data_IF_019442612586
#
_entry.id   IF_019442612586
#
_cell.length_a   1.000
_cell.length_b   1.000
_cell.length_c   1.000
_cell.angle_alpha   90.00
_cell.angle_beta   90.00
_cell.angle_gamma   90.00
#
_symmetry.space_group_name_H-M   'P 1'
#
loop_
_entity.id
_entity.type
_entity.pdbx_description
1 polymer ?
#
# COMPACT_ATOMS: atom_id res chain seq x y z
N UNK A 1 -10.23 -17.40 -4.92
CA UNK A 1 -9.25 -16.84 -4.13
C UNK A 1 -8.05 -17.40 -4.49
N UNK A 2 -7.51 -16.39 -5.42
CA UNK A 2 -5.83 -16.43 -5.92
C UNK A 2 -5.39 -15.77 -5.18
N UNK A 3 -4.01 -16.35 -4.69
CA UNK A 3 -2.95 -16.74 -3.98
C UNK A 3 -2.21 -14.88 -4.11
N UNK A 4 -3.24 -13.84 -3.36
CA UNK A 4 -2.76 -13.09 -3.02
C UNK A 4 -1.33 -12.94 -2.70
N UNK A 5 -0.73 -11.63 -3.20
CA UNK A 5 1.24 -11.17 -2.79
C UNK A 5 1.00 -10.94 -1.79
N UNK A 6 2.10 -12.20 -0.92
CA UNK A 6 1.98 -12.00 0.59
C UNK A 6 3.47 -10.66 0.22
N UNK A 7 2.61 -9.67 0.83
CA UNK A 7 3.33 -8.62 0.86
C UNK A 7 3.74 -8.64 2.80
N UNK A 8 5.15 -8.03 2.99
CA UNK A 8 5.46 -8.39 4.31
C UNK A 8 5.29 -6.90 5.13
N UNK A 9 5.40 -7.22 6.75
CA UNK A 9 5.23 -5.86 7.68
C UNK A 9 5.95 -4.78 7.03
N UNK A 10 7.00 -5.17 7.03
CA UNK A 10 8.39 -3.39 6.93
C UNK A 10 8.22 -3.35 5.08
N UNK A 11 7.92 -4.37 4.06
CA UNK A 11 7.10 -3.81 2.95
C UNK A 11 5.83 -2.65 2.40
N UNK A 12 4.82 -3.10 3.82
CA UNK A 12 3.98 -2.18 4.06
C UNK A 12 4.09 -0.70 4.24
N UNK A 13 5.38 -0.63 5.73
CA UNK A 13 5.40 -0.06 6.38
C UNK A 13 5.81 1.26 4.80
N UNK A 14 6.57 0.58 4.26
CA UNK A 14 7.40 1.41 3.07
C UNK A 14 6.28 2.39 2.28
N UNK A 15 5.35 1.58 1.86
CA UNK A 15 4.73 1.36 0.79
C UNK A 15 3.68 2.92 1.65
N UNK A 16 3.12 2.59 2.59
CA UNK A 16 2.38 3.56 3.06
C UNK A 16 3.29 4.99 3.53
N UNK A 17 4.72 4.70 4.10
CA UNK A 17 5.65 6.39 3.95
C UNK A 17 5.38 6.89 2.83
N UNK A 18 5.86 5.90 1.51
CA UNK A 18 5.64 6.40 0.06
C UNK A 18 4.25 6.79 0.23
N UNK A 19 2.96 6.65 0.02
CA UNK A 19 1.75 7.02 0.02
C UNK A 19 1.65 8.90 0.81
N UNK A 20 2.15 8.84 1.86
CA UNK A 20 1.69 10.07 2.78
C UNK A 20 3.24 11.17 2.09
N UNK A 21 3.79 10.48 1.72
CA UNK A 21 5.22 11.66 1.02
C UNK A 21 4.81 11.74 -0.28
N UNK A 22 4.10 11.11 -1.02
CA UNK A 22 3.11 11.97 -2.48
C UNK A 22 1.99 12.09 -2.16
N UNK A 23 1.31 12.61 -1.15
CA UNK A 23 0.35 14.07 -0.40
C UNK A 23 -0.77 12.75 -0.79
N UNK A 24 -0.74 11.68 0.18
CA UNK A 24 -1.73 10.51 0.02
C UNK A 24 -2.53 10.19 -1.36
N UNK A 25 -1.17 10.33 -2.47
CA UNK A 25 -1.86 9.24 -3.73
C UNK A 25 -1.85 7.89 -3.72
N UNK A 26 -3.07 7.12 -3.09
CA UNK A 26 -3.68 5.92 -3.05
C UNK A 26 -3.40 5.15 -4.44
N UNK A 27 -3.63 5.73 -5.18
CA UNK A 27 -4.27 5.35 -6.63
C UNK A 27 -2.49 5.13 -7.39
N UNK A 28 -1.96 5.96 -7.28
CA UNK A 28 -0.22 6.04 -8.07
C UNK A 28 0.27 5.07 -7.12
N UNK A 29 0.42 4.87 -5.55
CA UNK A 29 0.86 3.89 -4.53
C UNK A 29 0.95 2.67 -5.11
N UNK A 30 -0.51 2.24 -4.82
CA UNK A 30 -1.18 0.91 -5.44
C UNK A 30 -0.29 0.68 -6.81
N UNK A 31 -0.43 1.26 -7.50
CA UNK A 31 -0.07 0.69 -8.83
C UNK A 31 1.45 0.85 -8.55
N UNK A 32 1.99 1.81 -8.35
CA UNK A 32 3.75 1.31 -8.53
C UNK A 32 4.23 -0.08 -7.45
N UNK A 33 3.52 -0.06 -6.61
CA UNK A 33 3.53 -0.88 -5.54
C UNK A 33 2.46 -2.33 -5.93
N UNK A 34 1.98 -2.75 -7.08
CA UNK A 34 1.29 -3.66 -7.58
C UNK A 34 0.72 -4.11 -6.43
N UNK A 35 -0.08 -3.20 -5.45
CA UNK A 35 -1.47 -3.61 -4.51
C UNK A 35 -2.06 -3.04 -4.78
N UNK A 36 -3.64 -3.70 -4.24
CA UNK A 36 -4.61 -3.45 -4.20
C UNK A 36 -4.55 -1.72 -3.48
N UNK A 37 -5.56 -1.04 -4.23
CA UNK A 37 -5.83 0.41 -3.96
C UNK A 37 -6.87 0.21 -2.23
N UNK A 38 -7.20 -0.85 -1.92
CA UNK A 38 -8.01 -1.10 -0.45
C UNK A 38 -7.11 -1.40 0.62
N UNK A 39 -5.74 -1.94 -0.32
CA UNK A 39 -4.66 -2.52 0.38
C UNK A 39 -3.83 -1.53 1.32
N UNK A 40 -3.57 0.00 0.15
CA UNK A 40 -2.98 1.18 0.64
C UNK A 40 -3.95 1.65 1.65
N UNK A 41 -5.29 1.87 1.35
CA UNK A 41 -5.88 2.17 2.20
C UNK A 41 -5.91 1.95 3.43
N UNK A 42 -6.50 0.59 3.67
CA UNK A 42 -6.20 -0.35 4.78
C UNK A 42 -5.36 0.11 5.84
N UNK A 43 -3.81 -0.30 5.11
CA UNK A 43 -2.52 0.20 5.39
C UNK A 43 -2.06 1.40 6.34
N UNK A 44 -2.82 2.80 5.59
CA UNK A 44 -2.40 3.96 6.14
C UNK A 44 -3.01 4.20 7.22
N UNK A 45 -4.99 3.77 7.10
CA UNK A 45 -5.90 3.36 8.16
C UNK A 45 -5.35 2.69 9.42
N UNK A 46 -4.42 1.78 9.57
CA UNK A 46 -4.18 0.79 10.57
C UNK A 46 -2.73 1.54 10.76
N UNK A 47 -2.20 2.37 10.73
CA UNK A 47 -0.94 2.76 11.08
C UNK A 47 -1.59 3.96 12.43
#
# INVERSE_FOLDING_TARGET
MTNGRKTTYKERTDIVAFCISNNDDYQATADKCKVSYQQVYTWVMKI
#
